data_IF_434879158181
#
_entry.id   IF_434879158181
#
_cell.length_a   1.000
_cell.length_b   1.000
_cell.length_c   1.000
_cell.angle_alpha   90.00
_cell.angle_beta   90.00
_cell.angle_gamma   90.00
#
_symmetry.space_group_name_H-M   'P 1'
#
loop_
_entity.id
_entity.type
_entity.pdbx_description
1 polymer ?
#
# COMPACT_ATOMS: atom_id res chain seq x y z
N UNK A 1 1.12 14.22 16.68
CA UNK A 1 2.45 13.58 16.10
C UNK A 1 3.37 12.24 17.15
N UNK A 2 3.88 13.86 18.26
CA UNK A 2 5.02 13.15 19.04
C UNK A 2 4.19 11.90 20.40
N UNK A 3 2.28 12.19 20.36
CA UNK A 3 1.59 11.57 21.56
C UNK A 3 1.42 10.22 21.06
N UNK A 4 1.31 10.15 19.54
CA UNK A 4 0.98 9.26 18.64
C UNK A 4 1.43 7.69 19.00
N UNK A 5 3.08 8.12 18.82
CA UNK A 5 4.39 7.50 18.94
C UNK A 5 4.78 7.29 20.33
N UNK A 6 4.64 8.35 21.27
CA UNK A 6 4.98 7.84 22.45
C UNK A 6 4.22 6.83 23.39
N UNK A 7 2.76 6.68 22.86
CA UNK A 7 1.54 5.62 23.34
C UNK A 7 1.86 4.68 22.75
N UNK A 8 2.50 4.08 21.39
CA UNK A 8 2.64 3.07 20.85
C UNK A 8 3.59 1.83 21.79
N UNK A 9 3.24 0.57 21.79
CA UNK A 9 3.55 -0.44 21.70
C UNK A 9 4.87 -0.97 21.65
N UNK A 10 6.13 -0.37 21.84
CA UNK A 10 7.41 -0.49 21.87
C UNK A 10 7.97 -2.02 21.45
N UNK A 11 7.19 -3.05 21.62
CA UNK A 11 7.20 -4.73 21.80
C UNK A 11 6.26 -4.77 20.55
N UNK A 12 5.60 -4.26 20.07
CA UNK A 12 4.62 -4.39 18.34
C UNK A 12 5.50 -5.31 17.56
N UNK A 13 5.72 -7.00 17.04
CA UNK A 13 6.23 -7.51 16.21
C UNK A 13 5.09 -7.47 15.08
N UNK A 14 5.90 -6.51 13.88
CA UNK A 14 5.58 -6.45 12.82
C UNK A 14 5.21 -8.00 12.15
N UNK A 15 4.37 -8.22 11.06
CA UNK A 15 4.34 -9.28 10.44
C UNK A 15 4.59 -9.33 9.14
N UNK A 16 5.43 -10.51 9.12
CA UNK A 16 6.24 -10.63 7.78
C UNK A 16 5.28 -11.06 6.85
N UNK A 17 4.54 -9.90 5.59
CA UNK A 17 3.56 -9.97 4.65
C UNK A 17 4.82 -10.72 3.20
N UNK A 18 3.66 -11.21 2.54
CA UNK A 18 4.51 -12.11 1.35
C UNK A 18 4.07 -10.76 0.50
N UNK A 19 5.54 -10.54 -0.31
CA UNK A 19 5.65 -9.23 -0.92
C UNK A 19 4.59 -9.11 -2.26
N UNK A 20 4.48 -9.99 -2.71
CA UNK A 20 3.16 -9.95 -3.77
C UNK A 20 1.45 -10.60 -3.58
N UNK A 21 1.43 -10.07 -2.15
CA UNK A 21 -0.01 -9.80 -1.49
C UNK A 21 -0.52 -8.51 -2.32
N UNK A 22 -1.98 -8.33 -2.62
CA UNK A 22 -2.13 -7.05 -2.64
C UNK A 22 -2.43 -6.08 -1.43
N UNK A 23 -2.38 -4.90 -1.71
CA UNK A 23 -1.38 -3.87 -0.79
C UNK A 23 -2.98 -2.48 -0.92
N UNK A 24 -2.81 -2.46 -1.98
CA UNK A 24 -3.97 -1.29 -2.63
C UNK A 24 -4.58 -1.82 -3.65
N UNK A 25 -6.02 -1.13 -4.11
CA UNK A 25 -6.79 -1.14 -5.08
C UNK A 25 -7.07 0.51 -5.51
N UNK A 26 -7.07 0.83 -6.62
CA UNK A 26 -7.21 1.95 -7.20
C UNK A 26 -8.04 2.39 -8.27
N UNK A 27 -9.17 2.57 -7.71
CA UNK A 27 -10.87 2.93 -8.94
C UNK A 27 -10.49 4.39 -9.41
N UNK A 28 -10.12 4.17 -10.95
CA UNK A 28 -10.37 4.78 -11.69
C UNK A 28 -11.61 5.22 -12.88
N UNK A 29 -12.41 6.31 -12.61
CA UNK A 29 -13.38 6.48 -13.75
C UNK A 29 -13.13 6.19 -14.92
N UNK A 30 -13.51 5.21 -15.68
CA UNK A 30 -13.48 4.64 -16.93
C UNK A 30 -14.12 5.02 -17.79
N UNK A 31 -13.34 5.36 -18.81
CA UNK A 31 -14.46 6.08 -20.06
C UNK A 31 -15.68 4.99 -20.42
N UNK A 32 -15.62 4.23 -20.30
CA UNK A 32 -16.58 3.07 -20.43
C UNK A 32 -18.06 2.72 -19.19
N UNK A 33 -18.20 3.42 -18.53
CA UNK A 33 -19.56 3.37 -17.67
C UNK A 33 -18.71 3.18 -15.99
N UNK A 34 -17.93 1.77 -16.35
CA UNK A 34 -17.85 1.02 -14.95
C UNK A 34 -16.43 1.39 -14.88
N UNK A 35 -16.15 1.93 -13.26
CA UNK A 35 -15.00 1.77 -12.81
C UNK A 35 -14.23 0.65 -12.90
N UNK A 36 -13.29 0.72 -13.43
CA UNK A 36 -11.77 -0.40 -13.21
C UNK A 36 -11.08 -0.36 -12.12
N UNK A 37 -10.96 -1.29 -11.38
CA UNK A 37 -10.12 -1.43 -10.11
C UNK A 37 -8.57 -1.84 -10.48
N UNK A 38 -7.57 -1.01 -10.00
CA UNK A 38 -6.07 -1.45 -10.05
C UNK A 38 -5.85 -2.13 -8.82
N UNK A 39 -5.30 -3.52 -9.04
CA UNK A 39 -4.28 -4.39 -7.49
C UNK A 39 -3.41 -4.09 -7.54
N UNK A 40 -2.79 -3.57 -6.41
CA UNK A 40 -1.26 -3.48 -6.64
C UNK A 40 -0.82 -4.40 -5.77
N UNK A 41 0.41 -5.30 -5.87
CA UNK A 41 0.76 -5.63 -4.75
C UNK A 41 2.00 -4.43 -4.07
N UNK A 42 2.42 -5.21 -2.78
CA UNK A 42 3.52 -4.73 -1.87
C UNK A 42 4.71 -4.25 -2.61
N UNK A 43 5.52 -5.22 -3.40
CA UNK A 43 6.56 -5.10 -4.13
C UNK A 43 5.81 -4.22 -4.91
N UNK A 44 5.07 -4.36 -5.90
CA UNK A 44 4.44 -3.33 -6.93
C UNK A 44 5.12 -1.81 -6.84
N UNK A 45 4.16 -1.41 -5.36
CA UNK A 45 3.86 -0.23 -4.85
C UNK A 45 5.62 0.57 -5.20
N UNK A 46 6.27 -0.39 -4.39
CA UNK A 46 7.71 0.23 -3.94
C UNK A 46 8.54 0.51 -5.29
N UNK A 47 8.45 -0.71 -6.06
CA UNK A 47 9.10 -0.63 -7.20
C UNK A 47 8.63 0.77 -7.94
N UNK A 48 7.50 0.54 -8.03
CA UNK A 48 6.74 2.04 -8.76
C UNK A 48 7.35 3.60 -8.02
N UNK A 49 7.44 3.28 -7.04
CA UNK A 49 8.49 4.64 -6.24
C UNK A 49 9.19 5.14 -6.41
N UNK A 50 9.95 3.71 -6.63
CA UNK A 50 11.48 4.13 -7.06
C UNK A 50 11.94 4.14 -8.07
N UNK A 51 10.91 3.46 -9.38
CA UNK A 51 11.56 3.90 -11.02
C UNK A 51 11.69 5.16 -11.04
N UNK A 52 11.19 6.42 -10.39
CA UNK A 52 11.73 7.58 -10.21
C UNK A 52 13.18 7.75 -10.00
N UNK A 53 14.23 8.07 -10.86
CA UNK A 53 15.65 7.66 -10.59
C UNK A 53 16.04 8.71 -11.89
#
# INVERSE_FOLDING_TARGET
>A
MKTLIDAGNPAFAWPVLDERAACALCFTSGTTGQPKGVLYSHRGTVLSAMSTG
#
